data_IF_971371492408
#
_entry.id   IF_971371492408
#
_cell.length_a   1.000
_cell.length_b   1.000
_cell.length_c   1.000
_cell.angle_alpha   90.00
_cell.angle_beta   90.00
_cell.angle_gamma   90.00
#
_symmetry.space_group_name_H-M   'P 1'
#
loop_
_entity.id
_entity.type
_entity.pdbx_description
1 polymer ?
#
# COMPACT_ATOMS: atom_id res chain seq x y z
N UNK A 1 -28.97 -25.84 33.41
CA UNK A 1 -28.81 -24.45 32.71
C UNK A 1 -27.57 -23.44 33.56
N UNK A 2 -26.53 -22.99 33.10
CA UNK A 2 -25.64 -21.86 33.83
C UNK A 2 -25.80 -20.72 33.12
N UNK A 3 -26.45 -20.02 34.41
CA UNK A 3 -26.64 -18.84 34.32
C UNK A 3 -25.37 -17.70 34.35
N UNK A 4 -25.18 -17.56 32.85
CA UNK A 4 -24.24 -16.28 32.81
C UNK A 4 -24.53 -14.93 33.05
N UNK A 5 -23.69 -14.50 34.22
CA UNK A 5 -23.95 -13.25 34.54
C UNK A 5 -23.95 -12.19 33.99
N UNK A 6 -24.87 -11.45 33.92
CA UNK A 6 -24.89 -10.20 32.51
C UNK A 6 -23.79 -9.01 32.34
N UNK A 7 -23.17 -9.49 33.56
CA UNK A 7 -21.55 -7.89 33.65
C UNK A 7 -20.96 -8.78 32.72
N UNK A 8 -20.43 -10.17 32.35
CA UNK A 8 -19.50 -10.56 31.68
C UNK A 8 -19.49 -10.40 30.11
N UNK A 9 -20.72 -10.39 29.65
CA UNK A 9 -22.06 -9.92 28.53
C UNK A 9 -21.01 -8.47 28.25
N UNK A 10 -21.28 -7.29 28.88
CA UNK A 10 -21.11 -6.36 28.55
C UNK A 10 -19.70 -6.10 28.14
N UNK A 11 -18.84 -6.66 29.29
CA UNK A 11 -17.71 -6.47 29.30
C UNK A 11 -17.47 -6.99 28.12
N UNK A 12 -17.82 -8.21 27.25
CA UNK A 12 -17.24 -8.49 26.34
C UNK A 12 -17.54 -7.91 24.82
N UNK A 13 -19.08 -7.42 25.18
CA UNK A 13 -19.58 -6.25 23.91
C UNK A 13 -18.61 -4.65 23.76
N UNK A 14 -18.26 -4.47 25.23
CA UNK A 14 -17.31 -3.36 25.11
C UNK A 14 -16.50 -3.50 24.59
N UNK A 15 -15.83 -4.77 24.49
CA UNK A 15 -13.96 -4.54 23.98
C UNK A 15 -14.42 -5.31 22.53
N UNK A 16 -15.36 -5.96 22.02
CA UNK A 16 -16.11 -5.95 20.20
C UNK A 16 -15.59 -4.78 19.77
N UNK A 17 -16.39 -3.66 20.75
CA UNK A 17 -16.75 -2.00 19.82
C UNK A 17 -15.67 -1.60 19.88
N UNK A 18 -14.34 -1.78 20.61
CA UNK A 18 -13.13 -0.91 20.26
C UNK A 18 -11.74 -1.79 19.84
N UNK A 19 -12.51 -3.01 19.09
CA UNK A 19 -11.68 -3.63 18.09
C UNK A 19 -12.73 -3.29 16.61
N UNK A 20 -13.38 -2.55 16.45
CA UNK A 20 -14.01 -2.46 15.26
C UNK A 20 -13.70 -1.10 14.46
N UNK A 21 -12.04 -0.45 14.43
CA UNK A 21 -11.68 0.41 14.02
C UNK A 21 -11.52 0.44 12.28
N UNK A 22 -11.96 0.74 11.09
CA UNK A 22 -11.52 0.94 9.99
C UNK A 22 -10.48 0.95 9.92
N UNK A 23 -9.80 -0.04 9.24
CA UNK A 23 -8.13 0.28 8.93
C UNK A 23 -8.68 0.74 7.80
N UNK A 24 -7.48 1.94 7.87
CA UNK A 24 -7.51 3.11 6.74
C UNK A 24 -6.12 2.50 5.44
N UNK A 25 -6.62 1.56 5.17
CA UNK A 25 -5.43 0.87 4.19
C UNK A 25 -5.91 1.51 2.72
N UNK A 26 -7.12 1.75 2.38
CA UNK A 26 -7.50 2.10 1.31
C UNK A 26 -6.92 3.60 0.88
N UNK A 27 -7.39 4.44 1.56
CA UNK A 27 -6.87 5.97 1.34
C UNK A 27 -5.75 6.06 0.02
N UNK A 28 -4.67 5.47 0.38
CA UNK A 28 -3.55 5.83 -0.56
C UNK A 28 -4.11 5.13 -1.77
N UNK A 29 -4.02 3.74 -1.77
CA UNK A 29 -4.68 3.09 -3.21
C UNK A 29 -5.52 3.54 -3.94
N UNK A 30 -6.59 4.22 -3.06
CA UNK A 30 -8.22 5.10 -4.13
C UNK A 30 -6.99 6.53 -4.52
N UNK A 31 -6.35 6.71 -4.04
CA UNK A 31 -5.71 8.06 -4.96
C UNK A 31 -4.59 7.78 -5.88
N UNK A 32 -3.71 6.59 -5.81
CA UNK A 32 -3.15 6.45 -6.60
C UNK A 32 -4.44 5.76 -8.04
N UNK A 33 -4.95 5.11 -7.73
CA UNK A 33 -6.27 4.41 -8.85
C UNK A 33 -6.92 5.79 -9.03
N UNK A 34 -7.39 6.69 -8.54
CA UNK A 34 -7.95 7.47 -8.50
C UNK A 34 -7.15 9.00 -9.33
N UNK A 35 -5.62 8.91 -9.58
CA UNK A 35 -4.92 9.54 -10.08
C UNK A 35 -4.62 8.97 -11.43
N UNK A 36 -4.75 7.84 -11.66
CA UNK A 36 -4.30 7.08 -12.55
C UNK A 36 -2.78 6.52 -12.79
N UNK A 37 -2.13 7.20 -11.68
CA UNK A 37 -0.45 7.53 -11.71
C UNK A 37 0.15 6.96 -10.49
N UNK A 38 0.92 6.29 -10.30
CA UNK A 38 1.72 6.31 -9.58
C UNK A 38 3.31 6.45 -9.56
N UNK A 39 3.50 7.39 -8.71
CA UNK A 39 5.02 8.06 -8.53
C UNK A 39 5.63 7.73 -7.81
N UNK A 40 6.87 7.21 -8.13
CA UNK A 40 8.13 6.43 -7.06
C UNK A 40 9.39 7.16 -7.50
N UNK A 41 9.73 7.49 -5.90
CA UNK A 41 11.03 7.95 -5.18
C UNK A 41 12.36 6.81 -5.82
N UNK A 42 13.27 6.95 -6.15
CA UNK A 42 14.40 6.46 -5.97
C UNK A 42 15.58 6.73 -6.56
N UNK A 43 16.33 6.57 -6.10
CA UNK A 43 18.17 7.06 -6.33
C UNK A 43 18.53 6.42 -7.60
N UNK A 44 18.64 7.26 -8.61
CA UNK A 44 19.37 6.77 -9.93
C UNK A 44 20.99 6.50 -10.14
N UNK A 45 21.77 6.34 -8.44
CA UNK A 45 23.38 5.89 -8.75
C UNK A 45 22.95 4.99 -7.77
N UNK A 46 21.94 3.61 -7.72
CA UNK A 46 22.23 2.83 -6.81
C UNK A 46 21.97 1.22 -7.60
N UNK A 47 23.02 1.15 -8.75
CA UNK A 47 22.92 -0.27 -9.07
C UNK A 47 23.10 -1.39 -8.20
N UNK A 48 22.57 -2.48 -8.91
CA UNK A 48 21.60 -2.67 -9.88
C UNK A 48 20.17 -2.36 -9.33
N UNK A 49 19.87 -2.20 -8.38
CA UNK A 49 18.51 -1.67 -7.71
C UNK A 49 17.86 -0.46 -9.27
N UNK A 50 18.30 0.42 -9.05
CA UNK A 50 18.17 1.57 -9.78
C UNK A 50 19.32 2.68 -10.14
N UNK A 51 19.53 2.52 -11.51
CA UNK A 51 20.52 3.35 -12.16
C UNK A 51 19.78 4.57 -13.25
N UNK A 52 20.37 5.20 -14.23
CA UNK A 52 20.48 5.47 -15.29
C UNK A 52 21.45 4.62 -16.39
N UNK A 53 20.29 4.09 -17.79
CA UNK A 53 21.08 3.73 -18.73
C UNK A 53 22.34 4.26 -19.45
N UNK A 54 22.25 3.36 -20.51
CA UNK A 54 23.52 4.09 -21.79
C UNK A 54 22.49 5.27 -22.58
N UNK A 55 20.89 4.67 -22.52
CA UNK A 55 19.80 5.88 -22.71
C UNK A 55 19.36 6.48 -22.55
N UNK A 56 20.23 7.29 -20.62
CA UNK A 56 19.50 8.18 -20.45
C UNK A 56 18.10 7.64 -19.65
N UNK A 57 18.04 6.72 -19.50
CA UNK A 57 16.62 6.14 -18.81
C UNK A 57 16.87 5.66 -17.61
N UNK A 58 15.68 5.40 -16.68
CA UNK A 58 15.84 4.77 -15.42
C UNK A 58 15.60 3.92 -15.61
N UNK A 59 16.96 2.60 -15.15
CA UNK A 59 16.64 1.19 -14.94
C UNK A 59 16.96 0.45 -13.78
N UNK A 60 16.80 -0.68 -13.95
CA UNK A 60 17.25 -1.54 -12.54
C UNK A 60 15.79 -2.08 -12.10
N UNK A 61 16.46 -3.26 -10.61
CA UNK A 61 15.59 -4.14 -9.93
C UNK A 61 14.37 -3.64 -9.88
N UNK A 62 14.54 -2.28 -8.84
CA UNK A 62 13.16 -1.90 -8.19
C UNK A 62 12.43 -0.61 -9.19
N UNK A 63 12.63 -0.54 -10.83
CA UNK A 63 12.30 0.57 -11.08
C UNK A 63 11.48 -0.49 -12.16
N UNK A 64 11.85 -1.70 -12.23
CA UNK A 64 11.18 -3.08 -13.23
C UNK A 64 9.90 -3.45 -12.54
N UNK A 65 10.03 -3.83 -10.69
CA UNK A 65 9.34 -3.90 -10.05
C UNK A 65 8.20 -2.91 -10.37
N UNK A 66 9.01 -1.48 -9.80
CA UNK A 66 7.48 -0.28 -10.03
C UNK A 66 6.63 -0.56 -11.23
N UNK A 67 7.50 -0.26 -12.17
CA UNK A 67 6.87 -0.80 -13.84
C UNK A 67 5.65 -1.93 -13.62
N UNK A 68 6.26 -3.24 -13.44
CA UNK A 68 5.00 -3.98 -13.00
C UNK A 68 3.79 -3.97 -12.44
N UNK A 69 4.16 -2.98 -11.41
CA UNK A 69 3.14 -2.57 -9.87
C UNK A 69 1.77 -2.06 -11.38
N UNK A 70 2.95 -0.64 -11.68
CA UNK A 70 1.70 0.02 -12.44
C UNK A 70 0.94 -0.78 -13.73
N UNK A 71 1.70 -1.37 -14.27
CA UNK A 71 0.68 -2.53 -15.16
C UNK A 71 -0.22 -3.31 -14.55
N UNK A 72 -0.07 -3.94 -13.09
CA UNK A 72 -0.75 -4.74 -12.65
C UNK A 72 -1.93 -3.60 -12.13
N UNK A 73 -1.76 -2.62 -11.60
CA UNK A 73 -2.99 -1.83 -11.10
C UNK A 73 -3.59 -1.01 -12.23
N UNK A 74 -3.11 -0.91 -13.54
CA UNK A 74 -3.51 -0.38 -14.72
C UNK A 74 -3.37 1.32 -14.71
N UNK A 75 -2.35 1.62 -13.86
CA UNK A 75 -1.94 3.13 -14.18
C UNK A 75 -0.17 3.24 -14.66
N UNK A 76 -0.21 4.60 -15.02
CA UNK A 76 1.01 4.73 -15.23
C UNK A 76 2.14 5.12 -14.01
N UNK A 77 3.56 4.94 -14.25
CA UNK A 77 4.26 5.08 -13.51
C UNK A 77 4.85 6.08 -14.00
N UNK A 78 5.42 7.13 -12.71
CA UNK A 78 6.15 8.23 -12.85
C UNK A 78 7.36 8.05 -11.99
N UNK A 79 8.80 8.22 -12.67
CA UNK A 79 9.57 8.38 -11.40
C UNK A 79 10.06 9.58 -11.08
N UNK A 80 9.93 10.57 -10.07
CA UNK A 80 10.60 11.57 -9.53
C UNK A 80 11.93 11.85 -8.97
#
# INVERSE_FOLDING_TARGET
MTFWNRRHLTLAAMALALGAYPAHAGAVLDRVMAAGTLKVATDANWAPQSFVNSSNELDGFDVDVAKAIGKHLGVKVEFI
#
